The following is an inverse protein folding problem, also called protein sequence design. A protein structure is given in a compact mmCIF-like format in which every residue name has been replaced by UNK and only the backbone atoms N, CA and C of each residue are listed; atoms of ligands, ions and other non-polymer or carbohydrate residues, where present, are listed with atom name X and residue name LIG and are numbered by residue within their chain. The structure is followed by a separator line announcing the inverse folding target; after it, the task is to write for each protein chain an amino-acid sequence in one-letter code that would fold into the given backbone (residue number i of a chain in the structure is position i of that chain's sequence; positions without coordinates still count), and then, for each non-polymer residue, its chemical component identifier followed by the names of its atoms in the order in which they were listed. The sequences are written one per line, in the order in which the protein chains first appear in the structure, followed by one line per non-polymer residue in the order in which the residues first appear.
data_IF_683819382045
#
_entry.id   IF_683819382045
#
_cell.length_a   1.000
_cell.length_b   1.000
_cell.length_c   1.000
_cell.angle_alpha   90.00
_cell.angle_beta   90.00
_cell.angle_gamma   90.00
#
_symmetry.space_group_name_H-M   'P 1'
#
loop_
_entity.id
_entity.type
_entity.pdbx_description
1 polymer ?
#
# COMPACT_ATOMS: atom_id res chain seq x y z
N UNK A 1 -1.91 17.07 -0.83
CA UNK A 1 -3.65 16.49 -0.51
C UNK A 1 -3.14 15.93 1.69
N UNK A 2 -2.29 15.44 2.01
CA UNK A 2 -2.14 15.37 3.48
C UNK A 2 -2.53 16.41 4.34
N UNK A 3 -1.35 17.01 3.91
CA UNK A 3 -1.16 18.42 4.88
C UNK A 3 -2.20 19.53 4.63
N UNK A 4 -2.90 19.46 3.30
CA UNK A 4 -3.86 20.47 3.10
C UNK A 4 -5.18 19.92 3.98
N UNK A 5 -5.79 18.88 3.46
CA UNK A 5 -6.82 18.30 4.71
C UNK A 5 -6.38 17.32 5.47
N UNK A 6 -5.20 17.83 6.42
CA UNK A 6 -4.41 17.65 7.50
C UNK A 6 -5.24 15.78 7.93
N UNK A 7 -4.24 14.91 7.05
CA UNK A 7 -5.21 13.42 7.26
C UNK A 7 -3.86 13.16 8.29
N UNK A 8 -4.28 12.22 8.96
CA UNK A 8 -3.49 11.51 9.86
C UNK A 8 -2.87 10.40 9.32
N UNK A 9 -3.88 9.64 8.28
CA UNK A 9 -3.66 8.29 7.69
C UNK A 9 -4.35 8.34 6.44
N UNK A 10 -3.81 8.52 5.26
CA UNK A 10 -3.42 8.16 3.84
C UNK A 10 -3.25 6.53 3.54
N UNK A 11 -4.27 5.97 3.26
CA UNK A 11 -4.37 4.87 2.21
C UNK A 11 -4.84 4.94 0.91
N UNK A 12 -3.83 4.47 -0.17
CA UNK A 12 -4.10 4.08 -1.05
C UNK A 12 -5.27 2.85 -1.90
N UNK A 13 -5.92 2.77 -2.52
CA UNK A 13 -6.70 1.80 -3.06
C UNK A 13 -6.38 1.81 -4.28
N UNK A 14 -5.32 0.85 -4.80
CA UNK A 14 -4.42 0.16 -6.19
C UNK A 14 -5.06 -0.64 -6.62
N UNK A 15 -5.07 -0.78 -7.80
CA UNK A 15 -4.98 -2.18 -9.05
C UNK A 15 -3.76 -2.08 -9.77
N UNK A 16 -2.70 -1.60 -9.54
CA UNK A 16 -1.19 -1.90 -10.42
C UNK A 16 -0.84 -2.90 -10.51
N UNK A 17 -1.16 -4.13 -9.54
CA UNK A 17 -0.52 -5.12 -9.24
C UNK A 17 0.52 -5.02 -8.59
N UNK A 18 1.08 -6.15 -7.63
CA UNK A 18 1.67 -6.02 -6.48
C UNK A 18 3.47 -5.71 -7.07
N UNK A 19 4.33 -6.52 -8.34
CA UNK A 19 5.05 -6.62 -8.96
C UNK A 19 4.62 -6.71 -10.15
N UNK A 20 5.32 -5.74 -11.28
CA UNK A 20 4.74 -5.78 -12.72
C UNK A 20 6.50 -5.54 -13.19
N UNK A 21 6.35 -5.69 -14.59
CA UNK A 21 7.73 -5.89 -15.33
C UNK A 21 8.24 -4.45 -15.09
N UNK A 22 9.55 -4.09 -15.19
CA UNK A 22 10.25 -2.91 -14.72
C UNK A 22 9.88 -1.64 -15.39
N UNK A 23 9.08 -1.83 -16.73
CA UNK A 23 8.61 -0.34 -17.24
C UNK A 23 7.23 0.35 -17.52
N UNK A 24 6.35 -0.97 -16.31
CA UNK A 24 5.22 -0.84 -15.43
C UNK A 24 5.18 -0.38 -14.46
N UNK A 25 4.24 0.59 -13.90
CA UNK A 25 3.50 0.67 -12.40
C UNK A 25 3.66 -0.59 -11.71
N UNK A 26 3.55 -0.77 -10.38
CA UNK A 26 3.17 -1.63 -9.49
C UNK A 26 3.23 -0.76 -8.19
N UNK A 27 2.61 -1.27 -7.52
CA UNK A 27 2.22 -0.85 -5.81
C UNK A 27 3.84 -0.87 -4.81
N UNK A 28 4.68 -1.38 -5.72
CA UNK A 28 6.53 -1.67 -4.99
C UNK A 28 6.88 -0.10 -5.32
N UNK A 29 7.04 0.27 -6.36
CA UNK A 29 7.49 1.38 -7.28
C UNK A 29 6.71 2.45 -6.95
N UNK A 30 5.06 2.45 -6.34
CA UNK A 30 4.38 3.71 -6.54
C UNK A 30 4.89 4.11 -5.06
N UNK A 31 4.83 3.13 -4.18
CA UNK A 31 5.55 2.79 -2.27
C UNK A 31 6.95 3.72 -2.30
N UNK A 32 7.74 3.41 -3.03
CA UNK A 32 9.01 3.53 -3.01
C UNK A 32 9.04 5.18 -3.43
N UNK A 33 7.93 5.47 -4.79
CA UNK A 33 8.31 6.88 -5.50
C UNK A 33 7.26 7.83 -4.50
N UNK A 34 6.55 7.71 -3.78
CA UNK A 34 5.72 8.38 -2.68
C UNK A 34 5.86 8.96 -1.63
N UNK A 35 5.87 9.97 -1.08
CA UNK A 35 5.53 10.39 0.23
C UNK A 35 5.40 10.71 1.29
N UNK A 36 3.66 10.84 0.96
CA UNK A 36 2.87 10.64 2.19
C UNK A 36 1.86 9.28 2.34
N UNK A 37 1.76 8.20 1.31
CA UNK A 37 0.88 7.05 1.38
C UNK A 37 1.75 6.44 2.40
N UNK A 38 0.40 5.85 3.56
CA UNK A 38 0.91 4.71 4.47
C UNK A 38 0.78 3.50 4.12
N UNK A 39 -0.50 3.43 3.90
CA UNK A 39 -1.01 2.03 3.33
C UNK A 39 -0.82 2.09 1.97
N UNK A 40 -0.59 1.08 1.34
CA UNK A 40 -1.67 0.60 0.15
C UNK A 40 -2.15 -0.79 -0.03
N UNK A 41 -3.68 -0.75 -0.20
CA UNK A 41 -4.48 -2.16 -0.51
C UNK A 41 -4.52 -2.35 -1.89
N UNK A 42 -3.73 -3.38 -2.73
CA UNK A 42 -3.58 -3.15 -3.83
C UNK A 42 -4.49 -4.73 -4.40
N UNK A 43 -4.08 -4.87 -6.00
CA UNK A 43 -5.24 -5.94 -6.82
C UNK A 43 -4.45 -6.06 -7.98
N UNK A 44 -5.24 -6.63 -9.11
CA UNK A 44 -4.86 -7.13 -10.37
C UNK A 44 -3.93 -8.42 -10.40
N UNK A 45 -2.62 -8.72 -9.51
CA UNK A 45 -2.16 -9.57 -10.01
C UNK A 45 -2.37 -11.05 -9.32
N UNK A 46 -3.49 -11.00 -8.71
CA UNK A 46 -4.33 -12.20 -7.66
C UNK A 46 -3.02 -12.53 -6.40
N UNK A 47 -1.67 -11.92 -6.21
CA UNK A 47 -1.11 -11.60 -5.45
C UNK A 47 -1.40 -12.02 -3.63
N UNK A 48 -1.24 -13.46 -3.44
CA UNK A 48 -1.51 -13.30 -1.69
C UNK A 48 -0.45 -13.29 -1.06
N UNK A 49 -0.40 -12.25 -0.18
CA UNK A 49 0.49 -11.59 0.99
C UNK A 49 0.49 -12.68 2.27
N UNK A 50 1.29 -13.66 2.43
CA UNK A 50 0.38 -14.23 3.85
C UNK A 50 1.03 -13.28 5.12
N UNK A 51 1.95 -12.14 4.96
CA UNK A 51 1.85 -10.98 5.82
C UNK A 51 2.01 -10.04 4.73
N UNK A 52 1.29 -8.36 5.06
CA UNK A 52 1.91 -7.13 4.60
C UNK A 52 3.39 -6.68 4.44
N UNK A 53 3.94 -6.62 3.74
CA UNK A 53 5.40 -5.98 3.38
C UNK A 53 5.39 -4.10 3.91
N UNK A 54 6.88 -4.01 3.60
CA UNK A 54 7.08 -2.92 3.98
C UNK A 54 8.11 -2.13 2.87
N UNK A 55 7.39 -0.98 2.45
CA UNK A 55 8.35 -0.27 1.46
C UNK A 55 9.23 1.11 1.82
N UNK A 56 9.84 1.24 2.41
CA UNK A 56 10.52 3.25 2.59
C UNK A 56 9.83 3.87 1.56
N UNK A 57 9.46 5.02 1.50
CA UNK A 57 9.13 6.22 0.79
C UNK A 57 10.47 6.64 0.26
N UNK A 58 10.40 8.00 -0.64
CA UNK A 58 11.13 9.12 -0.69
C UNK A 58 11.65 9.76 0.44
N UNK A 59 10.70 9.87 1.73
CA UNK A 59 11.14 10.45 3.01
C UNK A 59 11.46 9.48 4.00
N UNK A 60 12.14 8.18 3.56
CA UNK A 60 12.17 7.09 4.39
C UNK A 60 11.21 6.63 5.40
N UNK A 61 10.12 6.98 5.01
CA UNK A 61 9.15 6.14 6.08
C UNK A 61 8.31 4.95 5.23
N UNK A 62 8.28 4.45 6.04
CA UNK A 62 7.57 2.98 5.83
C UNK A 62 5.65 2.67 5.62
N UNK A 63 6.01 2.64 4.09
CA UNK A 63 4.66 2.21 3.50
C UNK A 63 4.18 1.03 3.44
N UNK A 64 3.09 0.37 4.53
CA UNK A 64 2.55 -0.75 4.30
C UNK A 64 2.14 -1.00 2.86
N UNK A 65 2.03 -2.44 2.32
CA UNK A 65 1.05 -3.05 1.01
C UNK A 65 0.75 -4.69 1.33
N UNK A 66 -0.16 -4.72 1.18
CA UNK A 66 -1.40 -6.17 1.25
C UNK A 66 -1.96 -6.20 0.24
N UNK A 67 -2.19 -7.27 0.27
CA UNK A 67 -2.81 -8.08 -1.17
C UNK A 67 -3.39 -9.47 -0.66
N UNK A 68 -4.62 -9.74 -0.98
CA UNK A 68 -5.66 -10.78 -0.67
C UNK A 68 -5.89 -11.99 -1.36
N UNK A 69 -5.15 -12.00 -2.38
CA UNK A 69 -5.65 -12.70 -3.46
C UNK A 69 -6.94 -12.32 -4.10
N UNK A 70 -7.79 -13.42 -4.90
CA UNK A 70 -8.98 -13.14 -5.51
C UNK A 70 -10.39 -13.87 -5.12
N UNK A 71 -11.58 -13.52 -5.98
CA UNK A 71 -12.80 -14.72 -5.56
C UNK A 71 -13.25 -14.29 -3.84
N UNK A 72 -12.89 -13.34 -3.74
CA UNK A 72 -13.34 -13.57 -2.07
C UNK A 72 -13.23 -14.69 -1.25
N UNK A 73 -11.80 -15.44 -1.55
CA UNK A 73 -11.46 -16.70 -0.93
C UNK A 73 -11.13 -16.02 0.45
N UNK A 74 -10.24 -14.47 0.56
CA UNK A 74 -10.21 -14.33 2.23
C UNK A 74 -10.41 -12.73 1.74
N UNK A 75 -10.90 -12.53 3.04
CA UNK A 75 -10.65 -11.15 3.50
C UNK A 75 -9.95 -10.46 4.40
N UNK A 76 -8.99 -9.44 3.75
CA UNK A 76 -7.99 -8.76 4.39
C UNK A 76 -8.02 -8.30 5.78
N UNK A 77 -7.51 -8.13 7.08
CA UNK A 77 -7.88 -7.77 8.16
C UNK A 77 -6.50 -6.78 8.16
N UNK A 78 -6.49 -5.54 8.63
CA UNK A 78 -5.07 -5.14 8.83
C UNK A 78 -5.57 -4.43 10.03
N UNK A 79 -5.20 -4.34 11.37
CA UNK A 79 -5.53 -3.56 12.64
C UNK A 79 -4.27 -2.33 12.50
N UNK A 80 -4.48 -1.18 12.39
CA UNK A 80 -3.66 -0.02 12.63
C UNK A 80 -3.62 0.57 13.86
N UNK A 81 -2.44 0.91 14.76
CA UNK A 81 -2.09 2.39 15.23
C UNK A 81 -1.98 3.47 14.75
N UNK A 82 -1.97 4.04 14.59
CA UNK A 82 -2.25 5.69 14.72
C UNK A 82 -2.14 6.33 15.55
N UNK A 83 -1.13 6.69 16.05
CA UNK A 83 -0.48 7.80 16.86
C UNK A 83 -1.45 9.35 16.83
N UNK A 84 -2.48 9.83 17.62
CA UNK A 84 -3.18 10.99 17.36
C UNK A 84 -1.78 11.86 18.29
N UNK A 85 -1.26 13.00 17.16
CA UNK A 85 -0.79 13.90 18.04
C UNK A 85 -1.72 15.25 18.30
#
# INVERSE_FOLDING_TARGET
MKRVKKCDLVICLSHLGHKMDEDMADDLKLAAGSRYIDVILGGHTHTFLRQPIKVNNLVGQPVIINQVGKSGIYVGRLDLLVDAE
#
